data_IF_847075794330
#
_entry.id   IF_847075794330
#
_cell.length_a   1.000
_cell.length_b   1.000
_cell.length_c   1.000
_cell.angle_alpha   90.00
_cell.angle_beta   90.00
_cell.angle_gamma   90.00
#
_symmetry.space_group_name_H-M   'P 1'
#
loop_
_entity.id
_entity.type
_entity.pdbx_description
1 polymer ?
#
# COMPACT_ATOMS: atom_id res chain seq x y z
N UNK A 1 -6.31 -10.21 -9.97
CA UNK A 1 -4.87 -10.59 -10.79
C UNK A 1 -3.94 -12.04 -9.93
N UNK A 2 -3.32 -11.96 -10.46
CA UNK A 2 -2.60 -13.51 -9.89
C UNK A 2 -1.11 -13.14 -9.17
N UNK A 3 -1.32 -13.94 -7.97
CA UNK A 3 -0.50 -13.54 -6.53
C UNK A 3 0.58 -14.01 -7.26
N UNK A 4 1.07 -14.95 -8.31
CA UNK A 4 2.29 -15.53 -8.22
C UNK A 4 3.25 -15.01 -8.94
N UNK A 5 2.97 -14.14 -9.76
CA UNK A 5 3.80 -13.33 -10.64
C UNK A 5 4.17 -12.00 -10.44
N UNK A 6 3.26 -11.73 -8.78
CA UNK A 6 3.42 -10.62 -8.18
C UNK A 6 4.21 -10.91 -7.02
N UNK A 7 4.48 -11.79 -6.40
CA UNK A 7 5.58 -12.49 -5.59
C UNK A 7 6.99 -12.64 -6.11
N UNK A 8 6.93 -13.57 -7.21
CA UNK A 8 8.18 -13.63 -8.28
C UNK A 8 8.81 -12.28 -8.11
N UNK A 9 8.37 -10.96 -8.65
CA UNK A 9 8.46 -9.73 -9.11
C UNK A 9 9.33 -9.25 -7.70
N UNK A 10 8.38 -9.35 -6.56
CA UNK A 10 8.91 -8.76 -5.14
C UNK A 10 9.85 -9.68 -4.92
N UNK A 11 9.95 -10.97 -4.87
CA UNK A 11 11.21 -11.49 -4.68
C UNK A 11 12.62 -11.07 -5.88
N UNK A 12 12.63 -10.78 -6.82
CA UNK A 12 13.79 -10.27 -7.58
C UNK A 12 14.01 -9.22 -7.18
N UNK A 13 13.07 -8.26 -6.85
CA UNK A 13 13.86 -6.88 -5.91
C UNK A 13 14.29 -6.46 -4.80
N UNK A 14 14.85 -8.34 -4.34
CA UNK A 14 15.69 -8.75 -3.12
C UNK A 14 16.96 -8.71 -3.56
N UNK A 15 17.15 -8.99 -4.88
CA UNK A 15 18.37 -9.94 -5.57
C UNK A 15 18.98 -8.35 -6.28
N UNK A 16 20.02 -7.98 -5.79
CA UNK A 16 20.94 -7.03 -6.42
C UNK A 16 21.31 -6.49 -7.62
N UNK A 17 21.08 -7.62 -8.56
CA UNK A 17 21.27 -7.89 -9.95
C UNK A 17 19.90 -7.68 -10.76
N UNK A 18 19.04 -7.95 -10.39
CA UNK A 18 17.58 -7.96 -10.73
C UNK A 18 16.85 -6.81 -10.37
N UNK A 19 16.98 -6.32 -9.27
CA UNK A 19 16.51 -5.24 -8.13
C UNK A 19 15.64 -4.14 -9.57
N UNK A 20 16.64 -3.72 -9.76
CA UNK A 20 16.05 -2.51 -11.35
C UNK A 20 14.93 -3.28 -11.92
N UNK A 21 15.47 -4.13 -12.62
CA UNK A 21 14.46 -4.44 -13.58
C UNK A 21 13.05 -5.03 -13.08
N UNK A 22 13.25 -5.55 -11.84
CA UNK A 22 11.97 -5.76 -10.91
C UNK A 22 10.98 -4.91 -10.46
N UNK A 23 12.16 -3.91 -9.66
CA UNK A 23 11.44 -2.23 -9.65
C UNK A 23 10.58 -1.51 -10.65
N UNK A 24 11.52 -1.88 -11.86
CA UNK A 24 10.65 -0.97 -13.23
C UNK A 24 9.45 -1.99 -13.51
N UNK A 25 9.20 -3.28 -13.89
CA UNK A 25 8.36 -3.93 -14.10
C UNK A 25 6.82 -3.96 -12.68
N UNK A 26 7.63 -4.08 -11.53
CA UNK A 26 6.49 -3.56 -10.64
C UNK A 26 5.94 -2.30 -10.32
N UNK A 27 6.19 -1.19 -11.12
CA UNK A 27 6.09 -0.08 -11.51
C UNK A 27 4.54 -0.11 -12.37
N UNK A 28 4.97 -0.96 -13.39
CA UNK A 28 3.90 -1.31 -14.85
C UNK A 28 2.72 -1.89 -14.26
N UNK A 29 3.16 -2.82 -13.04
CA UNK A 29 1.97 -4.00 -12.26
C UNK A 29 1.25 -2.63 -12.01
N UNK A 30 1.76 -2.29 -10.87
CA UNK A 30 0.96 -1.16 -10.12
C UNK A 30 -0.20 -0.60 -10.48
N UNK A 31 0.32 0.07 -11.39
CA UNK A 31 -0.96 0.77 -12.43
C UNK A 31 -1.81 0.23 -12.93
N UNK A 32 -1.96 -1.21 -12.60
CA UNK A 32 -2.87 -2.38 -12.83
C UNK A 32 -4.22 -2.20 -11.72
N UNK A 33 -5.40 -2.48 -12.29
CA UNK A 33 -6.65 -2.32 -11.30
C UNK A 33 -6.52 -3.77 -11.05
N UNK A 34 -6.33 -3.89 -9.22
CA UNK A 34 -6.71 -4.81 -7.95
C UNK A 34 -5.06 -5.53 -8.03
N UNK A 35 -4.49 -4.21 -8.65
CA UNK A 35 -2.90 -4.24 -7.82
C UNK A 35 -2.96 -4.52 -6.01
N UNK A 36 -3.62 -3.65 -5.40
CA UNK A 36 -3.50 -3.09 -4.43
C UNK A 36 -3.98 -4.46 -3.63
N UNK A 37 -5.07 -4.93 -3.88
CA UNK A 37 -5.52 -5.45 -2.68
C UNK A 37 -5.05 -7.47 -3.37
N UNK A 38 -4.68 -7.73 -4.36
CA UNK A 38 -3.52 -8.79 -4.38
C UNK A 38 -1.81 -8.44 -3.46
N UNK A 39 -1.65 -6.75 -3.42
CA UNK A 39 -0.01 -6.87 -2.66
C UNK A 39 -0.32 -7.10 -1.28
N UNK A 40 -1.86 -6.95 -0.71
CA UNK A 40 -2.06 -6.97 0.57
C UNK A 40 -2.33 -8.07 0.64
N UNK A 41 -2.90 -9.11 -0.04
CA UNK A 41 -3.40 -10.43 0.06
C UNK A 41 -2.06 -11.35 0.54
N UNK A 42 -1.01 -11.00 -0.40
CA UNK A 42 0.33 -11.73 -0.13
C UNK A 42 1.33 -10.95 1.02
N UNK A 43 0.80 -9.53 1.19
CA UNK A 43 1.61 -9.42 2.58
C UNK A 43 0.87 -10.49 4.20
N UNK A 44 -0.40 -10.29 3.99
CA UNK A 44 -1.11 -10.92 4.90
C UNK A 44 -1.12 -12.96 5.13
N UNK A 45 -0.74 -13.60 3.65
CA UNK A 45 -0.32 -14.32 3.57
C UNK A 45 0.79 -15.47 4.22
N UNK A 46 0.76 -15.53 5.31
CA UNK A 46 1.76 -16.33 6.11
C UNK A 46 2.39 -17.69 5.39
N UNK A 47 1.78 -18.47 4.36
CA UNK A 47 2.39 -19.38 3.10
C UNK A 47 3.12 -18.29 2.32
N UNK A 48 2.67 -17.00 1.80
CA UNK A 48 3.87 -16.66 1.36
C UNK A 48 5.93 -15.94 2.15
N UNK A 49 6.62 -16.18 1.12
CA UNK A 49 8.12 -15.89 1.58
C UNK A 49 8.11 -14.67 2.71
N UNK A 50 8.55 -14.55 3.46
CA UNK A 50 9.01 -13.17 4.41
C UNK A 50 9.19 -12.33 3.54
N UNK A 51 10.49 -12.42 2.52
CA UNK A 51 11.26 -11.91 2.45
C UNK A 51 10.37 -10.65 1.33
N UNK A 52 9.32 -11.87 0.45
CA UNK A 52 8.16 -11.40 -0.55
C UNK A 52 7.55 -10.46 0.47
N UNK A 53 6.84 -10.97 1.48
CA UNK A 53 6.06 -10.00 2.34
C UNK A 53 6.78 -8.86 2.76
N UNK A 54 7.80 -8.85 3.12
CA UNK A 54 8.53 -7.61 3.49
C UNK A 54 8.64 -6.60 2.30
N UNK A 55 9.13 -7.15 1.42
CA UNK A 55 8.85 -6.24 -0.02
C UNK A 55 7.83 -5.47 -0.67
N UNK A 56 7.08 -6.24 -0.20
CA UNK A 56 5.66 -5.67 -0.19
C UNK A 56 4.90 -5.08 0.61
N UNK A 57 5.26 -5.01 2.00
CA UNK A 57 5.22 -3.79 2.79
C UNK A 57 5.40 -2.98 2.43
N UNK A 58 6.98 -2.86 2.65
CA UNK A 58 7.80 -1.77 2.20
C UNK A 58 7.34 -1.13 0.59
N UNK A 59 7.19 -1.67 -0.12
CA UNK A 59 6.09 -1.22 -1.34
C UNK A 59 4.97 -0.50 -1.10
N UNK A 60 3.83 -0.93 -0.63
CA UNK A 60 3.07 -0.72 -0.15
C UNK A 60 2.82 0.77 0.67
N UNK A 61 3.79 0.95 1.84
CA UNK A 61 3.91 2.10 2.79
C UNK A 61 4.78 3.21 1.89
N UNK A 62 5.65 2.93 0.71
CA UNK A 62 6.21 3.87 -0.42
C UNK A 62 4.98 4.02 -1.50
N UNK A 63 4.44 3.44 -1.91
CA UNK A 63 2.94 3.77 -2.87
C UNK A 63 2.63 4.57 -1.94
N UNK A 64 1.76 4.55 -1.00
CA UNK A 64 0.79 5.26 -0.46
C UNK A 64 1.71 6.41 -0.02
N UNK A 65 2.52 6.47 0.74
CA UNK A 65 3.54 7.80 0.91
C UNK A 65 3.47 8.69 -0.31
N UNK A 66 3.34 8.16 -1.57
CA UNK A 66 3.78 8.70 -3.14
C UNK A 66 3.05 9.27 -3.41
N UNK A 67 1.53 8.24 -3.34
CA UNK A 67 0.08 8.91 -3.84
C UNK A 67 -0.98 9.50 -2.74
N UNK A 68 -0.34 9.62 -1.23
CA UNK A 68 -1.34 10.30 -0.78
C UNK A 68 -0.61 11.62 -0.77
N UNK A 69 -1.02 12.68 -1.25
CA UNK A 69 -1.23 14.11 -1.57
C UNK A 69 -2.50 14.81 -1.36
N UNK A 70 -2.43 15.78 -0.57
CA UNK A 70 -3.75 16.12 0.09
C UNK A 70 -4.77 16.26 -0.83
N UNK A 71 -6.04 15.69 -0.50
CA UNK A 71 -7.11 15.24 -0.94
C UNK A 71 -7.58 16.71 -2.14
N UNK A 72 -6.97 17.42 -3.04
CA UNK A 72 -7.46 18.59 -3.85
C UNK A 72 -6.39 17.63 -4.89
N UNK A 73 -5.42 17.17 -4.91
CA UNK A 73 -4.58 16.23 -6.48
C UNK A 73 -5.52 15.11 -6.58
N UNK A 74 -6.37 14.08 -5.15
CA UNK A 74 -6.62 12.92 -5.78
C UNK A 74 -8.29 13.33 -6.54
N UNK A 75 -8.85 14.39 -6.91
CA UNK A 75 -9.55 14.79 -8.24
C UNK A 75 -9.03 14.75 -9.34
N UNK A 76 -7.62 15.46 -9.14
CA UNK A 76 -7.08 15.09 -10.52
C UNK A 76 -6.28 13.63 -11.21
N UNK A 77 -6.67 12.93 -10.64
CA UNK A 77 -5.92 11.33 -10.29
C UNK A 77 -7.48 10.32 -10.99
N UNK A 78 -6.89 10.10 -12.46
CA UNK A 78 -8.36 9.08 -13.07
C UNK A 78 -7.98 7.33 -12.80
N UNK A 79 -6.64 7.30 -11.48
CA UNK A 79 -6.66 5.63 -11.17
C UNK A 79 -7.41 5.84 -10.05
N UNK A 80 -8.95 4.50 -10.45
CA UNK A 80 -10.05 4.14 -9.54
C UNK A 80 -9.03 3.32 -8.73
N UNK A 81 -8.22 2.80 -8.68
CA UNK A 81 -7.34 2.19 -7.22
C UNK A 81 -7.11 3.30 -6.61
N UNK A 82 -6.59 4.40 -6.79
CA UNK A 82 -5.94 5.21 -5.91
C UNK A 82 -6.92 5.93 -5.32
N UNK A 83 -8.08 6.22 -6.22
CA UNK A 83 -9.34 6.41 -5.54
C UNK A 83 -9.60 5.51 -4.40
N UNK A 84 -9.99 4.24 -4.71
CA UNK A 84 -10.44 3.06 -3.79
C UNK A 84 -9.42 3.16 -2.29
N UNK A 85 -8.08 2.91 -2.83
CA UNK A 85 -7.40 3.31 -1.43
C UNK A 85 -7.24 4.27 -0.72
N UNK A 86 -7.30 5.50 -1.62
CA UNK A 86 -7.58 6.95 -0.28
C UNK A 86 -8.99 6.84 0.24
N UNK A 87 -10.13 6.49 -0.48
CA UNK A 87 -10.78 6.38 0.46
C UNK A 87 -11.06 5.31 1.20
N UNK A 88 -10.66 4.16 1.21
CA UNK A 88 -10.52 3.01 2.40
C UNK A 88 -9.34 3.53 3.40
N UNK A 89 -8.44 4.23 3.42
CA UNK A 89 -7.50 4.54 4.17
C UNK A 89 -8.08 6.00 5.20
N UNK A 90 -8.57 6.73 4.24
CA UNK A 90 -9.57 8.18 5.08
C UNK A 90 -10.70 7.51 6.08
N UNK A 91 -11.56 6.53 5.17
CA UNK A 91 -12.54 6.17 6.00
C UNK A 91 -11.76 5.69 7.35
N UNK A 92 -10.62 4.71 7.50
CA UNK A 92 -10.32 4.49 8.60
C UNK A 92 -9.39 5.14 9.27
N UNK A 93 -8.62 6.21 8.78
CA UNK A 93 -8.08 7.38 10.34
C UNK A 93 -9.33 8.51 10.36
N UNK A 94 -10.30 8.41 9.21
CA UNK A 94 -11.38 9.21 10.18
C UNK A 94 -12.13 8.22 11.45
N UNK A 95 -11.98 7.24 11.28
CA UNK A 95 -12.90 6.31 11.99
C UNK A 95 -11.46 6.05 13.26
N UNK A 96 -10.48 6.11 13.52
CA UNK A 96 -9.18 6.11 14.17
C UNK A 96 -9.48 7.78 15.16
N UNK A 97 -9.76 8.67 14.40
CA UNK A 97 -9.94 10.06 14.63
C UNK A 97 -11.17 10.07 15.61
N UNK A 98 -12.26 9.56 15.37
CA UNK A 98 -13.26 9.58 15.78
C UNK A 98 -13.64 8.86 17.32
N UNK A 99 -12.46 7.82 17.49
CA UNK A 99 -12.72 6.88 18.91
C UNK A 99 -11.39 7.57 19.86
N UNK A 100 -10.87 8.59 18.96
CA UNK A 100 -9.86 9.06 19.78
C UNK A 100 -10.26 11.05 20.70
N UNK A 101 -11.22 11.22 20.26
CA UNK A 101 -11.62 12.13 20.76
C UNK A 101 -12.30 12.39 22.36
N UNK A 102 -12.53 11.11 22.88
CA UNK A 102 -12.45 10.94 24.11
C UNK A 102 -11.49 10.33 25.33
N UNK A 103 -10.55 11.06 25.55
CA UNK A 103 -9.87 11.31 26.67
C UNK A 103 -8.55 12.07 26.51
N UNK A 104 -8.66 13.25 26.56
CA UNK A 104 -7.53 13.94 27.33
C UNK A 104 -8.12 14.45 29.05
N UNK A 105 -7.65 13.87 29.25
CA UNK A 105 -7.71 13.68 31.20
C UNK A 105 -7.23 15.76 31.34
N UNK A 106 -8.09 16.24 31.81
CA UNK A 106 -8.61 17.26 32.06
C UNK A 106 -7.76 16.97 33.76
N UNK A 107 -6.17 17.82 33.69
CA UNK A 107 -5.24 17.88 35.18
C UNK A 107 -5.95 18.65 35.68
N UNK A 108 -6.47 18.89 36.23
CA UNK A 108 -6.51 19.86 37.31
C UNK A 108 -5.63 20.65 38.18
N UNK A 109 -5.20 21.45 38.25
CA UNK A 109 -4.60 21.98 39.49
C UNK A 109 -5.34 23.60 39.54
#
# INVERSE_FOLDING_TARGET
>A
MDLAPVVETLQATLSPQLRKQAEEKLAQICKTTGFVPCLVQIILNDQCDMGARQAGAIYLKNHINTYWSDYNDLKATTDSDIITLANAVNVNINKAAGDNTQKFFVISD
#
